data_IF_053914742689
#
_entry.id   IF_053914742689
#
_cell.length_a   1.000
_cell.length_b   1.000
_cell.length_c   1.000
_cell.angle_alpha   90.00
_cell.angle_beta   90.00
_cell.angle_gamma   90.00
#
_symmetry.space_group_name_H-M   'P 1'
#
loop_
_entity.id
_entity.type
_entity.pdbx_description
1 polymer ?
#
# COMPACT_ATOMS: atom_id res chain seq x y z
N UNK A 1 -23.14 -13.82 -83.30
CA UNK A 1 -23.01 -12.87 -82.23
C UNK A 1 -23.37 -13.29 -80.60
N UNK A 2 -23.04 -13.45 -79.87
CA UNK A 2 -23.25 -13.73 -78.33
C UNK A 2 -22.46 -13.73 -77.12
N UNK A 3 -21.87 -12.69 -77.13
CA UNK A 3 -20.86 -12.45 -75.79
C UNK A 3 -21.10 -12.96 -74.76
N UNK A 4 -20.29 -13.47 -74.05
CA UNK A 4 -19.95 -14.40 -73.00
C UNK A 4 -20.19 -12.93 -71.63
N UNK A 5 -20.85 -13.25 -71.08
CA UNK A 5 -21.16 -12.41 -69.95
C UNK A 5 -20.75 -12.85 -68.52
N UNK A 6 -19.45 -12.48 -68.37
CA UNK A 6 -18.24 -13.10 -67.58
C UNK A 6 -18.70 -12.45 -66.17
N UNK A 7 -19.83 -12.44 -65.40
CA UNK A 7 -19.58 -12.17 -64.03
C UNK A 7 -18.69 -12.20 -63.53
N UNK A 8 -17.49 -11.95 -63.14
CA UNK A 8 -16.62 -11.63 -61.83
C UNK A 8 -17.72 -11.26 -60.92
N UNK A 9 -17.76 -12.30 -59.81
CA UNK A 9 -18.05 -11.83 -58.40
C UNK A 9 -16.55 -11.56 -57.97
N UNK A 10 -16.59 -9.99 -57.71
CA UNK A 10 -15.93 -9.50 -56.87
C UNK A 10 -16.03 -9.81 -55.34
N UNK A 11 -15.72 -10.77 -54.64
CA UNK A 11 -15.80 -11.12 -53.65
C UNK A 11 -14.97 -9.56 -52.86
N UNK A 12 -15.74 -8.78 -52.05
CA UNK A 12 -16.09 -7.73 -51.26
C UNK A 12 -15.01 -7.77 -50.42
N UNK A 13 -13.75 -8.26 -49.84
CA UNK A 13 -13.15 -8.69 -48.69
C UNK A 13 -14.04 -7.03 -47.83
N UNK A 14 -14.91 -7.48 -46.81
CA UNK A 14 -14.76 -6.69 -45.77
C UNK A 14 -14.05 -6.05 -45.01
N UNK A 15 -13.21 -4.94 -45.00
CA UNK A 15 -12.71 -4.49 -44.46
C UNK A 15 -13.09 -3.80 -43.24
N UNK A 16 -12.68 -4.67 -41.96
CA UNK A 16 -12.99 -4.12 -40.82
C UNK A 16 -11.99 -3.90 -40.02
N UNK A 17 -11.82 -2.15 -39.74
CA UNK A 17 -11.02 -1.53 -38.62
C UNK A 17 -11.36 -2.37 -37.34
N UNK A 18 -10.42 -2.26 -36.47
CA UNK A 18 -10.50 -2.81 -35.23
C UNK A 18 -9.60 -2.28 -34.46
N UNK A 19 -9.91 -2.22 -33.20
CA UNK A 19 -8.55 -1.77 -32.23
C UNK A 19 -7.29 -2.71 -31.60
N UNK A 20 -6.17 -2.15 -31.68
CA UNK A 20 -5.18 -2.82 -31.17
C UNK A 20 -4.80 -2.00 -29.32
N UNK A 21 -4.28 -0.60 -30.10
CA UNK A 21 -4.05 0.03 -28.87
C UNK A 21 -2.56 -0.36 -28.10
N UNK A 22 -2.64 -0.16 -26.77
CA UNK A 22 -1.44 -0.42 -26.19
C UNK A 22 -2.05 -2.00 -25.61
N UNK A 23 -2.74 -2.68 -26.05
CA UNK A 23 -3.56 -3.89 -25.49
C UNK A 23 -2.23 -5.07 -26.64
N UNK A 24 -1.95 -4.43 -27.68
CA UNK A 24 -0.97 -5.58 -28.04
C UNK A 24 0.40 -5.45 -27.76
N UNK A 25 1.20 -4.19 -27.25
CA UNK A 25 2.40 -4.92 -26.30
C UNK A 25 1.82 -5.52 -25.48
N UNK A 26 1.12 -5.17 -24.15
CA UNK A 26 0.72 -6.34 -22.85
C UNK A 26 1.11 -7.76 -23.62
N UNK A 27 -0.12 -8.08 -24.03
CA UNK A 27 -0.34 -9.24 -24.86
C UNK A 27 1.05 -9.73 -25.63
N UNK A 28 2.30 -9.14 -26.31
CA UNK A 28 3.37 -9.31 -26.60
C UNK A 28 4.31 -9.44 -25.70
N UNK A 29 4.53 -8.65 -24.26
CA UNK A 29 5.25 -8.95 -23.35
C UNK A 29 5.16 -9.95 -22.55
N UNK A 30 3.48 -10.63 -22.76
CA UNK A 30 3.10 -11.39 -22.05
C UNK A 30 3.72 -13.07 -22.84
N UNK A 31 3.59 -13.18 -23.82
CA UNK A 31 4.48 -14.24 -24.51
C UNK A 31 5.64 -14.35 -24.14
N UNK A 32 6.65 -13.15 -25.40
CA UNK A 32 7.92 -12.66 -24.98
C UNK A 32 8.93 -13.39 -23.60
N UNK A 33 7.84 -13.08 -22.72
CA UNK A 33 8.32 -13.86 -21.14
C UNK A 33 8.00 -14.76 -20.67
N UNK A 34 7.43 -16.01 -22.06
CA UNK A 34 6.60 -17.21 -21.87
C UNK A 34 5.56 -17.16 -20.36
N UNK A 35 4.63 -16.35 -20.13
CA UNK A 35 3.78 -16.21 -19.21
C UNK A 35 2.91 -17.15 -19.22
N UNK A 36 2.67 -16.92 -20.21
CA UNK A 36 1.22 -18.46 -21.19
C UNK A 36 1.54 -19.57 -21.15
N UNK A 37 3.16 -20.20 -21.50
CA UNK A 37 3.44 -21.20 -21.90
C UNK A 37 3.46 -21.38 -20.07
N UNK A 38 4.04 -21.31 -19.30
CA UNK A 38 3.62 -21.45 -17.61
C UNK A 38 2.61 -21.65 -17.22
N UNK A 39 1.12 -20.24 -17.66
CA UNK A 39 0.28 -20.86 -17.38
C UNK A 39 -0.38 -21.99 -17.66
N UNK A 40 -0.20 -22.50 -18.82
CA UNK A 40 -1.04 -23.46 -19.53
C UNK A 40 0.01 -24.77 -19.24
N UNK A 41 0.86 -24.95 -18.34
CA UNK A 41 1.86 -25.93 -18.22
C UNK A 41 1.04 -25.93 -16.60
N UNK A 42 1.12 -24.91 -15.75
CA UNK A 42 0.47 -25.05 -14.41
C UNK A 42 -0.81 -25.31 -14.28
N UNK A 43 -1.77 -25.02 -15.16
CA UNK A 43 -3.46 -24.73 -15.22
C UNK A 43 -3.87 -25.43 -16.76
N UNK A 44 -3.54 -26.97 -16.70
CA UNK A 44 -3.80 -27.76 -17.93
C UNK A 44 -5.27 -27.78 -17.98
N UNK A 45 -5.97 -27.59 -19.45
CA UNK A 45 -7.53 -27.68 -19.30
C UNK A 45 -7.95 -29.16 -19.52
N UNK A 46 -8.45 -29.05 -18.05
CA UNK A 46 -9.59 -30.50 -18.18
C UNK A 46 -10.81 -30.56 -18.57
N UNK A 47 -11.58 -29.82 -19.06
CA UNK A 47 -12.79 -29.77 -19.87
C UNK A 47 -12.55 -29.17 -21.42
N UNK A 48 -13.80 -29.39 -22.13
CA UNK A 48 -13.53 -29.17 -23.64
C UNK A 48 -13.94 -27.97 -23.72
N UNK A 49 -13.19 -26.66 -23.20
CA UNK A 49 -13.03 -25.00 -23.80
C UNK A 49 -12.28 -24.77 -25.14
N UNK A 50 -12.73 -24.30 -25.87
CA UNK A 50 -11.60 -23.66 -27.22
C UNK A 50 -10.46 -22.81 -26.78
N UNK A 51 -10.90 -22.52 -25.90
CA UNK A 51 -9.49 -21.49 -25.42
C UNK A 51 -8.45 -22.51 -24.03
N UNK A 52 -7.09 -22.10 -24.06
CA UNK A 52 -6.58 -22.49 -22.98
C UNK A 52 -6.74 -21.24 -22.02
N UNK A 53 -6.21 -21.53 -20.41
CA UNK A 53 -6.39 -20.43 -19.35
C UNK A 53 -5.28 -19.64 -19.57
N UNK A 54 -4.10 -19.57 -19.88
CA UNK A 54 -3.49 -18.41 -20.56
C UNK A 54 -3.94 -17.44 -21.23
N UNK A 55 -5.02 -17.46 -22.19
CA UNK A 55 -5.91 -16.87 -22.66
C UNK A 55 -6.91 -16.43 -22.24
N UNK A 56 -7.43 -16.65 -21.09
CA UNK A 56 -8.45 -16.49 -20.66
C UNK A 56 -8.32 -15.33 -19.50
N UNK A 57 -6.36 -15.64 -18.75
CA UNK A 57 -5.71 -15.12 -17.74
C UNK A 57 -5.29 -13.67 -18.86
N UNK A 58 -4.86 -13.58 -19.58
CA UNK A 58 -4.50 -12.62 -20.38
C UNK A 58 -6.15 -11.76 -20.97
N UNK A 59 -6.63 -12.41 -21.04
CA UNK A 59 -8.25 -11.42 -21.47
C UNK A 59 -8.54 -10.58 -20.34
N UNK A 60 -8.04 -11.33 -18.96
CA UNK A 60 -8.39 -10.98 -17.96
C UNK A 60 -7.55 -9.60 -17.63
N UNK A 61 -6.42 -9.68 -17.83
CA UNK A 61 -5.62 -8.59 -17.30
C UNK A 61 -5.67 -7.82 -18.90
N UNK A 62 -5.86 -7.80 -19.68
CA UNK A 62 -6.37 -6.62 -20.59
C UNK A 62 -7.36 -5.88 -20.38
N UNK A 63 -8.82 -6.69 -20.21
CA UNK A 63 -9.84 -6.36 -19.58
C UNK A 63 -9.64 -5.39 -18.14
N UNK A 64 -9.39 -5.87 -17.32
CA UNK A 64 -8.81 -5.07 -16.00
C UNK A 64 -7.43 -3.64 -16.18
N UNK A 65 -6.63 -3.54 -17.40
CA UNK A 65 -5.99 -2.29 -17.67
C UNK A 65 -6.78 -1.81 -18.42
N UNK A 66 -8.02 -1.76 -18.70
CA UNK A 66 -8.79 -1.32 -19.59
C UNK A 66 -9.93 -0.21 -18.64
N UNK A 67 -9.71 -0.39 -17.17
CA UNK A 67 -10.57 -0.14 -16.33
C UNK A 67 -11.94 -0.15 -16.17
N UNK A 68 -12.19 -1.24 -16.81
CA UNK A 68 -14.21 -1.50 -17.21
C UNK A 68 -14.13 -2.31 -16.01
N UNK A 69 -14.98 -1.95 -14.90
CA UNK A 69 -15.71 -2.65 -13.96
C UNK A 69 -16.78 -3.11 -14.77
N UNK A 70 -16.82 -4.85 -15.24
CA UNK A 70 -17.58 -5.03 -15.90
C UNK A 70 -18.04 -6.72 -14.93
N UNK A 71 -19.55 -6.95 -14.85
CA UNK A 71 -20.10 -8.25 -14.51
C UNK A 71 -19.45 -9.41 -15.38
N UNK A 72 -19.43 -10.20 -15.04
CA UNK A 72 -18.53 -11.47 -15.81
C UNK A 72 -19.20 -12.24 -17.16
N UNK A 73 -20.99 -12.06 -17.03
CA UNK A 73 -21.36 -12.18 -17.94
C UNK A 73 -21.28 -11.14 -19.65
N UNK A 74 -20.52 -9.72 -19.34
CA UNK A 74 -20.94 -8.77 -20.09
C UNK A 74 -19.10 -8.94 -20.32
N UNK A 75 -18.27 -9.97 -20.52
CA UNK A 75 -16.66 -9.89 -20.86
C UNK A 75 -16.80 -10.02 -21.55
N UNK A 76 -17.33 -11.03 -22.80
CA UNK A 76 -17.25 -10.74 -24.01
C UNK A 76 -17.53 -9.28 -24.80
N UNK A 77 -18.23 -8.81 -24.41
CA UNK A 77 -18.60 -7.21 -24.86
C UNK A 77 -17.30 -6.04 -24.92
N UNK A 78 -16.51 -6.34 -23.99
CA UNK A 78 -14.95 -5.39 -23.75
C UNK A 78 -14.46 -5.93 -25.05
N UNK A 79 -14.66 -6.62 -25.45
CA UNK A 79 -13.61 -6.99 -26.71
C UNK A 79 -14.56 -6.88 -27.86
N UNK A 80 -16.20 -6.54 -28.26
CA UNK A 80 -16.74 -5.95 -28.93
C UNK A 80 -15.80 -5.24 -30.11
N UNK A 81 -15.17 -4.45 -30.20
CA UNK A 81 -14.20 -3.53 -30.78
C UNK A 81 -12.99 -3.70 -31.02
N UNK A 82 -12.17 -4.74 -30.46
CA UNK A 82 -11.16 -5.19 -30.25
C UNK A 82 -10.46 -6.12 -31.03
N UNK A 83 -9.05 -6.16 -31.77
CA UNK A 83 -8.97 -6.92 -32.57
C UNK A 83 -8.67 -8.61 -31.92
N UNK A 84 -9.58 -9.20 -31.38
CA UNK A 84 -9.23 -10.49 -30.49
C UNK A 84 -8.50 -11.55 -31.44
N UNK A 85 -8.19 -11.64 -32.87
CA UNK A 85 -7.75 -13.05 -33.12
C UNK A 85 -5.69 -12.15 -33.38
N UNK A 86 -5.53 -11.33 -33.42
CA UNK A 86 -4.59 -10.06 -32.77
C UNK A 86 -4.10 -10.83 -31.93
N UNK A 87 -4.47 -10.75 -30.99
CA UNK A 87 -4.80 -10.75 -29.45
C UNK A 87 -3.97 -12.17 -29.03
N UNK A 88 -4.86 -12.90 -29.47
CA UNK A 88 -5.61 -14.13 -28.46
C UNK A 88 -4.79 -15.50 -29.37
N UNK A 89 -4.58 -15.39 -30.66
CA UNK A 89 -4.53 -16.41 -31.96
C UNK A 89 -5.97 -16.42 -32.95
N UNK A 90 -5.64 -17.11 -34.01
CA UNK A 90 -6.39 -17.41 -34.98
C UNK A 90 -7.58 -18.05 -35.23
N UNK A 91 -8.76 -17.57 -35.29
CA UNK A 91 -9.93 -18.43 -35.42
C UNK A 91 -10.52 -18.23 -33.80
N UNK A 92 -10.19 -17.48 -32.99
CA UNK A 92 -10.56 -16.76 -31.12
C UNK A 92 -11.70 -16.08 -31.36
N UNK A 93 -12.90 -16.33 -30.93
CA UNK A 93 -13.96 -15.43 -30.77
C UNK A 93 -14.27 -15.25 -29.74
N UNK A 94 -14.82 -13.28 -29.38
CA UNK A 94 -15.30 -12.69 -28.17
C UNK A 94 -16.02 -14.16 -27.17
N UNK A 95 -17.31 -15.22 -27.87
CA UNK A 95 -17.73 -15.74 -27.71
C UNK A 95 -17.21 -16.94 -26.80
N UNK A 96 -16.10 -17.12 -26.96
CA UNK A 96 -15.34 -18.16 -26.35
C UNK A 96 -14.32 -17.24 -25.60
N UNK A 97 -14.70 -16.03 -24.93
CA UNK A 97 -14.15 -15.76 -23.74
C UNK A 97 -15.52 -15.32 -22.73
N UNK A 98 -16.12 -16.41 -22.60
CA UNK A 98 -17.24 -16.15 -22.01
C UNK A 98 -17.70 -16.55 -20.40
N UNK A 99 -18.09 -16.03 -19.39
CA UNK A 99 -18.65 -16.66 -17.90
C UNK A 99 -18.27 -17.78 -17.97
N UNK A 100 -18.23 -18.54 -18.44
CA UNK A 100 -17.64 -19.85 -17.91
C UNK A 100 -16.70 -20.37 -18.06
N UNK A 101 -15.88 -20.06 -19.11
CA UNK A 101 -14.20 -20.26 -19.73
C UNK A 101 -13.70 -19.10 -18.24
N UNK A 102 -13.91 -17.85 -18.42
CA UNK A 102 -13.56 -17.38 -16.92
C UNK A 102 -13.61 -17.50 -15.80
N UNK A 103 -15.03 -18.10 -15.72
CA UNK A 103 -15.33 -18.72 -14.40
C UNK A 103 -14.63 -19.72 -13.96
N UNK A 104 -14.53 -20.35 -14.99
CA UNK A 104 -14.08 -21.76 -14.26
C UNK A 104 -12.02 -21.92 -14.15
N UNK A 105 -11.99 -20.68 -14.96
CA UNK A 105 -9.95 -20.55 -15.03
C UNK A 105 -9.65 -19.89 -13.55
N UNK A 106 -10.96 -18.90 -12.87
CA UNK A 106 -10.81 -18.55 -11.56
C UNK A 106 -10.70 -19.54 -10.67
N UNK A 107 -11.68 -20.63 -10.77
CA UNK A 107 -11.66 -21.84 -10.22
C UNK A 107 -10.45 -22.81 -9.90
N UNK A 108 -9.68 -22.94 -11.48
CA UNK A 108 -8.66 -23.26 -11.53
C UNK A 108 -7.51 -22.60 -10.55
N UNK A 109 -7.52 -21.30 -10.50
CA UNK A 109 -6.62 -20.60 -10.04
C UNK A 109 -6.75 -20.33 -8.33
N UNK A 110 -7.72 -20.74 -7.99
CA UNK A 110 -7.86 -21.28 -6.51
C UNK A 110 -7.76 -22.41 -6.26
N UNK A 111 -7.97 -22.92 -7.09
CA UNK A 111 -7.61 -24.56 -6.35
C UNK A 111 -5.88 -24.53 -6.68
N UNK A 112 -5.35 -24.27 -7.39
CA UNK A 112 -3.98 -24.12 -7.17
C UNK A 112 -3.11 -23.32 -6.63
N UNK A 113 -3.76 -22.14 -6.11
CA UNK A 113 -3.17 -21.47 -4.72
C UNK A 113 -2.49 -20.05 -5.60
N UNK A 114 -3.83 -19.21 -5.68
CA UNK A 114 -3.39 -17.64 -6.08
C UNK A 114 -1.98 -16.71 -5.85
N UNK A 115 -1.57 -17.59 -4.93
CA UNK A 115 -0.04 -17.03 -4.47
C UNK A 115 1.15 -17.61 -4.93
N UNK A 116 0.45 -18.83 -5.11
CA UNK A 116 1.89 -19.75 -5.32
C UNK A 116 1.96 -19.72 -7.44
N UNK A 117 0.57 -19.23 -7.57
CA UNK A 117 0.56 -19.17 -8.91
C UNK A 117 1.46 -18.26 -9.60
N UNK A 118 1.34 -17.05 -8.43
CA UNK A 118 1.88 -15.60 -8.61
C UNK A 118 3.21 -15.70 -8.66
N UNK A 119 3.46 -16.51 -7.51
CA UNK A 119 5.20 -16.48 -7.48
C UNK A 119 5.95 -17.44 -7.75
N UNK A 120 5.22 -18.16 -8.88
CA UNK A 120 5.93 -19.16 -9.88
C UNK A 120 6.03 -17.93 -11.23
N UNK A 121 5.18 -17.20 -11.94
CA UNK A 121 4.83 -16.30 -12.47
C UNK A 121 6.07 -15.17 -12.14
N UNK A 122 6.47 -14.93 -10.95
CA UNK A 122 7.38 -13.89 -10.78
C UNK A 122 8.47 -14.28 -10.64
N UNK A 123 8.96 -15.81 -10.34
CA UNK A 123 10.48 -16.45 -10.04
C UNK A 123 10.47 -16.70 -12.31
N UNK A 124 9.54 -16.97 -12.80
CA UNK A 124 9.78 -17.62 -14.57
C UNK A 124 10.34 -15.88 -15.20
N UNK A 125 9.57 -15.01 -14.82
CA UNK A 125 9.90 -13.73 -15.41
C UNK A 125 11.29 -13.55 -14.70
N UNK A 126 11.65 -13.23 -13.49
CA UNK A 126 13.01 -13.07 -12.88
C UNK A 126 14.06 -14.10 -13.43
N UNK A 127 14.22 -15.27 -13.84
CA UNK A 127 14.59 -15.91 -14.71
C UNK A 127 14.98 -15.59 -16.34
N UNK A 128 14.18 -14.54 -16.94
CA UNK A 128 14.29 -14.23 -17.97
C UNK A 128 14.79 -12.48 -18.28
N UNK A 129 14.22 -12.16 -17.14
CA UNK A 129 14.98 -10.70 -16.88
C UNK A 129 15.28 -10.29 -16.03
N UNK A 130 16.82 -9.89 -15.35
CA UNK A 130 17.23 -9.33 -14.50
C UNK A 130 16.44 -7.87 -13.76
N UNK A 131 15.34 -8.69 -13.18
CA UNK A 131 15.13 -7.67 -12.02
C UNK A 131 15.59 -7.35 -10.69
N UNK A 132 16.02 -6.39 -10.39
CA UNK A 132 17.14 -6.06 -9.09
C UNK A 132 16.00 -6.49 -7.73
N UNK A 133 16.80 -6.78 -7.04
CA UNK A 133 16.03 -7.06 -5.78
C UNK A 133 17.41 -6.94 -4.88
N UNK A 134 17.08 -5.49 -4.27
CA UNK A 134 17.67 -4.93 -3.31
C UNK A 134 16.80 -4.55 -2.05
N UNK A 135 15.73 -3.49 -2.12
CA UNK A 135 14.75 -3.09 -1.16
C UNK A 135 13.78 -4.25 -1.94
N UNK A 136 12.79 -4.82 -0.41
CA UNK A 136 11.87 -5.01 -0.47
C UNK A 136 10.50 -4.82 0.44
N UNK A 137 9.78 -4.08 -0.25
CA UNK A 137 8.76 -3.25 0.78
C UNK A 137 8.05 -3.91 0.81
N UNK A 138 7.24 -4.57 2.16
CA UNK A 138 6.07 -5.19 2.52
C UNK A 138 5.17 -4.32 3.18
N UNK A 139 3.98 -4.36 2.22
CA UNK A 139 2.69 -3.71 3.15
C UNK A 139 1.76 -4.19 2.85
N UNK A 140 0.34 -3.84 3.45
CA UNK A 140 -1.11 -4.56 3.23
C UNK A 140 -1.53 -3.17 2.65
N UNK A 141 -2.89 -3.88 2.32
CA UNK A 141 -3.74 -2.49 1.77
C UNK A 141 -5.59 -3.52 1.82
N UNK A 142 -6.15 -2.66 2.10
CA UNK A 142 -7.52 -3.41 2.08
C UNK A 142 -8.10 -2.89 0.71
N UNK A 143 -8.71 -3.59 0.20
CA UNK A 143 -9.30 -3.92 -0.73
C UNK A 143 -11.59 -3.77 -0.53
N UNK A 144 -11.93 -3.22 -0.40
CA UNK A 144 -13.05 -2.90 -0.09
C UNK A 144 -13.99 -3.16 -1.23
N UNK A 145 -15.40 -3.99 -0.73
CA UNK A 145 -16.45 -4.45 -1.95
C UNK A 145 -17.62 -4.55 -1.46
N UNK A 146 -18.82 -4.36 -2.31
CA UNK A 146 -19.77 -4.37 -2.06
C UNK A 146 -20.58 -5.67 -2.65
N UNK A 147 -21.28 -6.02 -1.69
CA UNK A 147 -22.56 -7.27 -2.00
C UNK A 147 -22.78 -7.86 -0.48
N UNK A 148 -23.45 -8.91 -0.37
CA UNK A 148 -24.06 -9.13 0.75
C UNK A 148 -23.14 -10.33 1.86
N UNK A 149 -22.44 -10.88 0.80
CA UNK A 149 -21.68 -12.05 1.22
C UNK A 149 -21.92 -12.97 2.10
N UNK A 150 -23.06 -13.21 2.66
CA UNK A 150 -23.67 -14.48 3.32
C UNK A 150 -23.71 -15.71 3.35
N UNK A 151 -22.89 -16.09 2.68
CA UNK A 151 -22.53 -17.58 2.18
C UNK A 151 -21.13 -17.79 3.00
N UNK A 152 -21.12 -18.88 4.42
CA UNK A 152 -20.20 -19.03 5.30
C UNK A 152 -19.05 -20.06 4.54
N UNK A 153 -18.91 -20.31 3.30
CA UNK A 153 -18.20 -21.48 2.81
C UNK A 153 -17.19 -21.06 1.33
N UNK A 154 -16.54 -20.03 1.96
CA UNK A 154 -14.93 -20.14 0.74
C UNK A 154 -13.34 -21.00 2.14
N UNK A 155 -13.18 -21.70 1.08
CA UNK A 155 -12.17 -22.66 1.72
C UNK A 155 -10.85 -21.71 2.05
N UNK A 156 -10.74 -20.11 1.79
CA UNK A 156 -9.71 -18.94 1.52
C UNK A 156 -9.53 -17.91 2.35
N UNK A 157 -10.59 -17.14 2.24
CA UNK A 157 -10.77 -15.95 3.21
C UNK A 157 -11.98 -15.52 3.18
N UNK A 158 -12.09 -14.90 4.61
CA UNK A 158 -13.78 -14.22 4.39
C UNK A 158 -13.59 -12.79 4.26
N UNK A 159 -14.35 -12.46 3.43
CA UNK A 159 -14.90 -10.88 3.32
C UNK A 159 -16.20 -10.72 4.21
N UNK A 160 -15.15 -9.35 4.89
CA UNK A 160 -15.67 -9.23 6.28
C UNK A 160 -15.45 -7.72 6.57
N UNK A 161 -16.23 -7.35 7.53
CA UNK A 161 -15.69 -5.87 8.26
C UNK A 161 -14.48 -6.13 8.86
N UNK A 162 -13.80 -5.01 8.81
CA UNK A 162 -12.54 -4.78 9.67
C UNK A 162 -12.10 -3.45 9.33
N UNK A 163 -10.77 -2.84 9.45
CA UNK A 163 -9.91 -1.53 9.79
C UNK A 163 -9.41 -1.33 8.01
N UNK A 164 -10.02 -0.36 7.43
CA UNK A 164 -9.98 -0.14 6.06
C UNK A 164 -9.22 0.84 6.13
N UNK A 165 -7.76 0.98 5.06
CA UNK A 165 -7.29 1.92 4.58
C UNK A 165 -7.72 3.26 3.92
N UNK A 166 -8.95 3.04 3.53
CA UNK A 166 -9.53 3.90 2.38
C UNK A 166 -10.95 4.84 3.21
N UNK A 167 -11.18 4.60 4.44
CA UNK A 167 -12.01 4.90 5.11
C UNK A 167 -13.14 4.37 4.77
N UNK A 168 -13.40 3.66 4.63
CA UNK A 168 -14.93 2.99 3.66
C UNK A 168 -15.67 1.91 4.89
N UNK A 169 -15.88 2.03 6.14
CA UNK A 169 -16.38 1.37 7.36
C UNK A 169 -17.41 0.60 7.19
N UNK A 170 -18.08 1.05 5.96
CA UNK A 170 -19.33 0.64 5.67
C UNK A 170 -19.34 -0.28 5.22
N UNK A 171 -18.81 -1.30 4.43
CA UNK A 171 -17.95 -1.96 2.96
C UNK A 171 -17.37 -3.21 3.90
N UNK A 172 -17.71 -4.34 3.58
CA UNK A 172 -16.96 -5.99 3.81
C UNK A 172 -15.84 -5.28 3.40
N UNK A 173 -14.64 -5.82 3.38
CA UNK A 173 -13.59 -6.13 2.92
C UNK A 173 -12.25 -7.18 2.60
N UNK A 174 -11.22 -7.08 2.09
CA UNK A 174 -10.57 -8.59 2.38
C UNK A 174 -8.84 -7.36 1.84
N UNK A 175 -7.76 -8.20 2.86
CA UNK A 175 -6.83 -7.82 3.10
C UNK A 175 -5.71 -8.39 2.09
N UNK A 176 -5.02 -7.38 1.55
CA UNK A 176 -3.73 -7.58 0.38
C UNK A 176 -2.85 -7.40 0.95
N UNK A 177 -1.97 -8.43 0.90
CA UNK A 177 -0.12 -8.18 1.44
C UNK A 177 0.45 -8.10 0.18
N UNK A 178 1.40 -7.33 0.42
CA UNK A 178 1.95 -6.61 -1.26
C UNK A 178 3.60 -7.05 -0.61
N UNK A 179 4.58 -7.78 -1.61
CA UNK A 179 5.89 -7.40 -1.57
C UNK A 179 6.52 -6.57 -2.93
N UNK A 180 6.98 -5.27 -2.82
CA UNK A 180 7.51 -5.02 -3.92
C UNK A 180 8.66 -4.65 -3.70
N UNK A 181 9.31 -4.52 -4.84
CA UNK A 181 11.00 -4.15 -4.83
C UNK A 181 11.26 -2.54 -5.26
N UNK A 182 12.36 -1.99 -5.36
CA UNK A 182 12.93 -0.82 -4.90
C UNK A 182 12.28 0.25 -6.41
N UNK A 183 11.67 -0.28 -7.46
CA UNK A 183 10.65 0.10 -8.42
C UNK A 183 9.17 0.13 -8.33
N UNK A 184 8.72 -0.37 -7.24
CA UNK A 184 7.64 -0.62 -6.85
C UNK A 184 7.18 -2.53 -8.16
N UNK A 185 7.87 -3.10 -8.60
CA UNK A 185 7.43 -4.64 -9.40
C UNK A 185 7.14 -5.15 -7.76
N UNK A 186 5.93 -5.82 -7.83
CA UNK A 186 5.76 -6.82 -7.37
C UNK A 186 6.36 -8.22 -7.00
N UNK A 187 6.49 -8.95 -6.52
CA UNK A 187 7.45 -10.21 -6.18
C UNK A 187 6.77 -11.14 -5.44
N UNK A 188 5.57 -10.82 -4.59
CA UNK A 188 4.85 -11.66 -3.69
C UNK A 188 3.80 -11.34 -3.27
N UNK A 189 2.82 -11.41 -3.42
CA UNK A 189 1.17 -11.27 -3.04
C UNK A 189 0.65 -12.37 -1.95
N UNK A 190 -0.41 -12.25 -1.26
CA UNK A 190 -1.16 -12.77 -0.73
C UNK A 190 -2.76 -12.27 -0.42
N UNK A 191 -3.74 -12.80 -0.16
CA UNK A 191 -4.82 -12.63 0.30
C UNK A 191 -5.22 -13.01 1.59
N UNK A 192 -5.81 -12.11 2.55
CA UNK A 192 -6.39 -12.60 4.07
C UNK A 192 -7.82 -12.23 4.46
N UNK A 193 -8.56 -12.63 5.01
CA UNK A 193 -9.60 -12.15 5.31
C UNK A 193 -9.70 -10.33 6.29
N UNK A 194 -10.76 -9.55 5.47
CA UNK A 194 -10.80 -8.59 6.32
C UNK A 194 -10.34 -8.26 7.39
N UNK A 195 -10.36 -8.76 8.23
CA UNK A 195 -10.06 -8.49 9.74
C UNK A 195 -8.62 -9.11 10.03
N UNK A 196 -8.15 -9.51 9.27
CA UNK A 196 -6.33 -9.99 9.22
C UNK A 196 -5.89 -8.43 10.08
N UNK A 197 -4.84 -9.25 11.09
CA UNK A 197 -3.71 -8.12 11.78
C UNK A 197 -2.53 -8.03 10.51
N UNK A 198 -2.16 -6.28 10.33
CA UNK A 198 -1.21 -6.44 9.66
C UNK A 198 0.33 -6.98 10.41
N UNK A 199 0.54 -7.46 11.70
CA UNK A 199 1.70 -7.80 12.36
C UNK A 199 2.28 -9.11 11.80
N UNK A 200 1.46 -9.67 12.09
CA UNK A 200 1.51 -11.07 11.53
C UNK A 200 1.58 -11.58 10.35
N UNK A 201 1.26 -10.69 9.41
CA UNK A 201 0.91 -11.17 7.98
C UNK A 201 2.10 -10.32 7.12
N UNK A 202 2.54 -9.67 7.07
CA UNK A 202 3.91 -8.96 7.01
C UNK A 202 5.19 -9.89 6.42
N UNK A 203 5.01 -10.70 8.37
CA UNK A 203 6.34 -11.78 8.67
C UNK A 203 6.03 -12.96 7.73
N UNK A 204 4.85 -13.64 7.63
CA UNK A 204 4.40 -14.86 6.59
C UNK A 204 5.13 -14.65 5.37
N UNK A 205 4.66 -13.00 4.92
CA UNK A 205 5.09 -13.01 3.46
C UNK A 205 6.48 -12.40 2.80
N UNK A 206 7.12 -12.45 3.99
CA UNK A 206 8.79 -12.58 4.02
C UNK A 206 9.23 -13.69 4.16
N UNK A 207 8.84 -15.00 5.24
CA UNK A 207 8.93 -16.18 4.99
C UNK A 207 8.59 -16.83 3.76
N UNK A 208 7.58 -16.93 3.29
CA UNK A 208 7.13 -16.99 1.71
C UNK A 208 8.05 -16.96 0.54
N UNK A 209 8.35 -15.58 0.76
CA UNK A 209 9.80 -15.21 -0.24
C UNK A 209 10.95 -15.66 0.12
N UNK A 210 10.99 -15.61 1.21
CA UNK A 210 12.69 -16.45 1.23
C UNK A 210 12.75 -17.55 0.91
N UNK A 211 11.34 -18.33 0.96
CA UNK A 211 11.53 -19.56 0.73
C UNK A 211 11.54 -20.02 -1.01
N UNK A 212 10.95 -19.16 -1.25
CA UNK A 212 10.88 -19.12 -3.25
C UNK A 212 12.13 -18.14 -3.76
N UNK A 213 12.43 -17.35 -3.06
CA UNK A 213 13.58 -16.32 -3.50
C UNK A 213 14.82 -16.84 -2.91
N UNK A 214 15.96 -17.16 -3.18
CA UNK A 214 17.33 -17.11 -2.78
C UNK A 214 18.40 -16.41 -3.35
N UNK A 215 18.00 -14.67 -2.93
CA UNK A 215 18.89 -13.27 -3.70
C UNK A 215 20.45 -14.17 -2.88
N UNK A 216 21.21 -14.37 -4.34
CA UNK A 216 22.46 -14.13 -4.07
C UNK A 216 23.45 -13.25 -3.49
N UNK A 217 22.53 -11.72 -3.27
CA UNK A 217 22.95 -10.66 -2.66
C UNK A 217 22.08 -10.25 -1.25
N UNK A 218 22.70 -9.18 -0.71
CA UNK A 218 22.09 -8.46 0.34
C UNK A 218 20.84 -7.75 0.38
N UNK A 219 19.83 -8.70 0.94
CA UNK A 219 18.34 -8.71 0.75
C UNK A 219 18.00 -7.28 1.79
N UNK A 220 17.35 -6.32 2.11
CA UNK A 220 16.81 -5.31 2.97
C UNK A 220 15.15 -5.26 2.92
N UNK A 221 14.58 -5.89 4.01
CA UNK A 221 12.97 -5.82 3.98
C UNK A 221 12.63 -4.63 4.53
N UNK A 222 12.01 -3.77 3.66
CA UNK A 222 11.38 -2.72 4.48
C UNK A 222 9.71 -2.91 4.93
N UNK A 223 9.55 -2.14 5.98
CA UNK A 223 8.33 -2.66 6.47
C UNK A 223 7.68 -1.29 7.51
N UNK A 224 6.38 -0.91 7.63
CA UNK A 224 6.34 0.07 8.82
C UNK A 224 6.37 -0.12 9.75
N UNK A 225 5.70 0.11 10.72
CA UNK A 225 6.17 0.35 12.18
C UNK A 225 5.55 -0.69 12.73
N UNK A 226 3.95 -1.44 12.55
CA UNK A 226 3.33 -2.60 12.95
C UNK A 226 4.61 -3.59 12.84
N UNK A 227 5.38 -3.78 11.80
CA UNK A 227 6.28 -4.84 11.56
C UNK A 227 7.76 -4.90 13.09
N UNK A 228 7.71 -3.55 13.58
CA UNK A 228 8.40 -3.60 14.59
C UNK A 228 8.09 -4.03 15.91
N UNK A 229 8.10 -5.17 16.33
CA UNK A 229 7.94 -5.96 17.51
C UNK A 229 8.40 -7.04 18.31
N UNK A 230 8.59 -7.37 19.21
CA UNK A 230 9.70 -7.91 19.59
C UNK A 230 9.95 -9.72 18.87
N UNK A 231 8.38 -10.02 18.63
CA UNK A 231 8.28 -11.13 18.11
C UNK A 231 8.80 -11.44 16.60
N UNK A 232 8.37 -10.42 15.78
CA UNK A 232 8.91 -10.43 14.28
C UNK A 232 10.24 -10.19 14.53
N UNK A 233 10.94 -9.26 15.38
CA UNK A 233 11.91 -8.92 15.12
C UNK A 233 13.34 -10.22 15.73
N UNK A 234 12.80 -10.97 16.28
CA UNK A 234 13.47 -12.44 16.84
C UNK A 234 12.77 -13.20 15.56
N UNK A 235 11.91 -13.68 15.03
CA UNK A 235 11.55 -14.50 14.13
C UNK A 235 12.49 -14.11 12.51
N UNK A 236 12.09 -12.72 12.35
CA UNK A 236 12.66 -12.61 11.04
C UNK A 236 14.41 -12.91 11.36
N UNK A 237 15.16 -13.29 11.96
CA UNK A 237 16.51 -13.84 12.60
C UNK A 237 17.70 -12.99 11.66
N UNK A 238 18.50 -14.14 10.82
CA UNK A 238 19.40 -13.02 10.00
C UNK A 238 19.45 -12.11 8.80
N UNK A 239 18.02 -11.91 8.46
CA UNK A 239 17.63 -11.08 7.20
C UNK A 239 18.09 -9.69 8.00
N UNK A 240 18.40 -9.20 7.09
CA UNK A 240 18.31 -7.31 7.05
C UNK A 240 17.21 -6.66 6.51
N UNK A 241 16.74 -5.56 7.79
CA UNK A 241 15.12 -5.16 7.63
C UNK A 241 15.70 -3.61 8.28
N UNK A 242 15.07 -2.87 7.69
CA UNK A 242 14.46 -1.45 7.99
C UNK A 242 12.69 -1.24 8.27
N UNK A 243 12.71 -0.95 9.52
CA UNK A 243 11.42 -0.20 10.34
C UNK A 243 11.43 0.87 10.79
N UNK A 244 10.44 1.39 10.63
CA UNK A 244 9.89 2.72 12.06
C UNK A 244 10.13 1.93 13.35
N UNK A 245 10.23 3.05 14.11
CA UNK A 245 10.27 2.51 15.28
C UNK A 245 9.27 3.33 15.80
N UNK A 246 8.17 2.87 16.57
CA UNK A 246 7.18 3.15 17.29
C UNK A 246 7.30 4.32 18.49
N UNK A 247 6.79 5.57 17.96
CA UNK A 247 7.05 6.69 19.18
C UNK A 247 6.10 6.32 20.47
N UNK A 248 6.26 4.67 20.63
CA UNK A 248 5.49 4.54 21.96
C UNK A 248 6.48 3.74 23.11
N UNK A 249 7.25 3.35 22.41
CA UNK A 249 8.57 2.87 23.01
C UNK A 249 9.16 4.15 23.76
N UNK A 250 9.62 3.79 25.06
CA UNK A 250 10.39 4.74 25.81
C UNK A 250 11.55 5.36 25.45
N UNK A 251 12.73 4.80 24.81
CA UNK A 251 13.79 5.00 24.39
C UNK A 251 13.26 5.74 23.26
N UNK A 252 12.63 5.36 22.36
CA UNK A 252 12.47 5.99 21.00
C UNK A 252 11.67 7.66 21.77
N UNK A 253 10.99 8.01 22.84
CA UNK A 253 10.13 8.94 22.82
C UNK A 253 11.59 9.65 23.46
N UNK A 254 12.13 9.43 24.19
CA UNK A 254 13.67 9.82 24.94
C UNK A 254 14.72 10.67 23.57
N UNK A 255 14.78 9.40 22.93
CA UNK A 255 15.39 9.94 21.68
C UNK A 255 14.93 11.29 21.03
N UNK A 256 13.58 11.41 20.59
CA UNK A 256 12.80 12.45 20.06
C UNK A 256 12.64 13.53 21.17
N UNK A 257 12.95 13.89 22.34
CA UNK A 257 13.25 15.22 23.26
C UNK A 257 14.56 15.14 23.49
N UNK A 258 15.23 14.52 23.47
CA UNK A 258 16.49 14.87 23.83
C UNK A 258 17.13 15.77 22.67
N UNK A 259 18.11 16.60 23.42
CA UNK A 259 18.72 17.95 22.97
C UNK A 259 19.91 17.55 22.09
N UNK A 260 19.88 16.49 20.80
CA UNK A 260 20.66 16.00 20.35
C UNK A 260 21.51 16.90 19.35
N UNK A 261 22.88 16.29 19.22
CA UNK A 261 23.62 17.20 17.86
C UNK A 261 23.64 16.71 16.48
N UNK A 262 22.57 16.83 15.75
CA UNK A 262 22.60 16.17 14.59
C UNK A 262 23.45 16.30 13.10
N UNK A 263 24.48 15.37 12.69
CA UNK A 263 24.78 15.87 11.65
C UNK A 263 24.06 15.96 10.68
N UNK A 264 24.68 16.70 9.59
CA UNK A 264 24.09 17.11 7.84
C UNK A 264 24.08 15.39 7.63
N UNK A 265 23.07 14.90 6.59
CA UNK A 265 23.27 13.77 5.83
C UNK A 265 24.45 14.25 4.65
N UNK A 266 24.80 13.96 4.25
CA UNK A 266 26.13 13.98 3.12
C UNK A 266 25.49 14.08 1.77
N UNK A 267 24.72 12.61 1.52
CA UNK A 267 23.84 12.41 0.80
C UNK A 267 22.77 12.90 0.46
N UNK A 268 21.86 14.35 1.52
CA UNK A 268 20.81 14.86 0.89
C UNK A 268 20.51 15.82 2.05
N UNK A 269 20.92 17.51 1.79
CA UNK A 269 20.98 18.29 2.60
C UNK A 269 20.01 18.85 3.11
N UNK A 270 18.57 18.23 2.24
CA UNK A 270 17.54 18.36 2.91
C UNK A 270 17.38 18.11 4.83
N UNK A 271 18.20 16.36 5.21
CA UNK A 271 18.03 15.81 6.40
C UNK A 271 19.55 16.26 6.90
N UNK A 272 18.77 16.02 8.60
CA UNK A 272 20.23 15.62 9.08
C UNK A 272 20.01 14.44 10.25
N UNK A 273 20.80 13.60 10.54
CA UNK A 273 20.52 12.76 11.29
C UNK A 273 21.59 12.25 12.53
N UNK A 274 20.87 11.84 13.67
CA UNK A 274 21.78 11.21 14.93
C UNK A 274 21.74 9.73 14.69
N UNK A 275 22.45 8.67 14.99
CA UNK A 275 22.76 7.12 14.95
C UNK A 275 23.08 6.81 16.51
N UNK A 276 22.45 6.05 17.12
CA UNK A 276 22.52 4.93 18.05
C UNK A 276 22.32 3.79 18.06
N UNK A 277 22.77 2.93 18.80
CA UNK A 277 22.51 1.72 19.14
C UNK A 277 21.80 1.30 20.68
N UNK A 278 21.04 0.68 20.20
CA UNK A 278 19.74 0.14 21.58
C UNK A 278 19.63 -1.53 21.27
N UNK A 279 19.70 -1.79 22.63
CA UNK A 279 18.90 -3.41 22.46
C UNK A 279 17.44 -3.35 22.48
N UNK A 280 16.70 -4.07 21.61
CA UNK A 280 15.18 -3.91 21.82
C UNK A 280 14.80 -5.56 21.11
N UNK A 281 13.90 -6.09 21.77
CA UNK A 281 13.86 -7.54 21.68
C UNK A 281 15.04 -8.41 21.47
N UNK A 282 16.08 -8.41 22.70
CA UNK A 282 16.96 -9.26 22.93
C UNK A 282 17.96 -9.25 21.50
N UNK A 283 17.41 -7.52 20.57
CA UNK A 283 18.62 -7.98 19.27
C UNK A 283 19.13 -6.20 19.40
N UNK A 284 20.73 -6.39 19.14
CA UNK A 284 21.22 -5.15 18.90
C UNK A 284 21.08 -4.49 17.80
N UNK A 285 20.15 -3.32 17.47
CA UNK A 285 19.93 -2.66 16.30
C UNK A 285 20.99 -1.10 16.27
N UNK A 286 20.80 -0.63 15.26
CA UNK A 286 21.00 0.43 14.50
C UNK A 286 19.44 1.24 14.17
N UNK A 287 19.51 2.53 15.68
CA UNK A 287 18.47 3.62 15.57
C UNK A 287 18.85 5.10 14.51
N UNK A 288 18.01 5.14 14.13
CA UNK A 288 18.69 6.58 13.44
C UNK A 288 17.49 7.32 13.34
N UNK A 289 17.52 8.89 14.32
CA UNK A 289 17.09 9.84 13.88
C UNK A 289 17.08 10.57 12.82
N UNK A 290 16.16 10.87 12.38
CA UNK A 290 16.11 11.91 11.09
C UNK A 290 15.62 13.01 11.30
N UNK A 291 15.93 14.22 11.01
CA UNK A 291 15.31 15.40 10.79
C UNK A 291 14.84 16.38 9.08
N UNK A 292 13.71 16.50 8.79
CA UNK A 292 13.45 16.82 8.36
C UNK A 292 13.74 18.44 8.04
N UNK A 293 14.16 19.03 7.39
CA UNK A 293 14.39 20.99 7.50
C UNK A 293 13.34 21.73 7.41
N UNK A 294 12.57 21.16 6.32
CA UNK A 294 11.82 21.54 5.42
C UNK A 294 10.30 21.41 6.78
N UNK A 295 10.19 19.78 7.05
CA UNK A 295 8.99 19.94 7.99
C UNK A 295 9.58 20.51 9.92
N UNK A 296 10.68 20.54 10.06
CA UNK A 296 11.16 21.53 10.98
C UNK A 296 10.40 23.12 11.05
N UNK A 297 10.81 23.98 9.71
CA UNK A 297 9.92 24.66 9.29
C UNK A 297 8.86 24.57 9.59
N UNK A 298 7.77 24.55 9.02
CA UNK A 298 6.86 23.63 8.99
C UNK A 298 6.07 24.09 10.47
N UNK A 299 6.79 23.23 11.33
CA UNK A 299 6.33 22.96 12.78
C UNK A 299 6.78 23.87 13.32
N UNK A 300 7.69 24.87 13.32
CA UNK A 300 8.10 26.07 13.75
C UNK A 300 6.90 27.33 13.41
N UNK A 301 6.91 27.05 12.51
CA UNK A 301 5.70 28.43 11.77
C UNK A 301 4.32 28.03 12.80
N UNK A 302 3.86 26.73 12.88
CA UNK A 302 2.53 26.20 13.78
C UNK A 302 2.95 26.31 15.31
N UNK A 303 4.12 26.19 15.62
CA UNK A 303 4.59 26.43 17.21
C UNK A 303 4.35 27.93 17.49
N UNK A 304 4.84 29.00 16.77
CA UNK A 304 5.14 30.01 16.92
C UNK A 304 3.32 30.51 16.68
N UNK A 305 2.50 30.36 16.26
CA UNK A 305 1.29 30.92 15.76
C UNK A 305 0.36 29.91 16.94
N UNK A 306 0.85 28.95 17.32
CA UNK A 306 -0.30 27.91 18.73
C UNK A 306 0.39 29.27 19.74
N UNK A 307 1.86 29.35 20.25
CA UNK A 307 2.20 30.48 21.26
C UNK A 307 1.71 31.73 21.06
N UNK A 308 1.42 32.75 19.78
CA UNK A 308 0.39 33.76 20.32
C UNK A 308 -0.25 33.70 20.27
N UNK A 309 -1.04 32.80 19.89
CA UNK A 309 -3.01 32.90 20.29
C UNK A 309 -2.74 32.30 22.03
N UNK A 310 -1.63 31.90 22.58
CA UNK A 310 -1.78 31.55 24.02
C UNK A 310 -1.45 32.61 24.27
N UNK A 311 -0.63 33.86 24.24
CA UNK A 311 -0.33 34.80 24.88
C UNK A 311 -1.32 35.85 24.82
N UNK A 312 -2.40 36.28 23.38
CA UNK A 312 -3.14 36.90 23.34
C UNK A 312 -4.41 36.26 24.21
N UNK A 313 -4.85 34.95 24.69
CA UNK A 313 -5.26 34.46 25.10
C UNK A 313 -5.15 34.79 27.15
N UNK A 314 -3.76 35.26 27.65
CA UNK A 314 -3.39 34.95 28.41
C UNK A 314 -3.26 36.63 28.99
N UNK A 315 -2.85 37.69 28.00
CA UNK A 315 -3.20 39.10 28.13
C UNK A 315 -4.75 39.19 28.59
N UNK A 316 -5.55 38.73 27.61
CA UNK A 316 -7.32 39.34 27.53
C UNK A 316 -7.97 38.83 28.82
N UNK A 317 -7.01 37.54 29.88
CA UNK A 317 -7.31 36.94 30.84
C UNK A 317 -6.72 37.72 32.06
N UNK A 318 -5.34 38.19 31.86
CA UNK A 318 -4.86 39.25 33.02
C UNK A 318 -5.34 40.23 33.17
N UNK A 319 -6.09 40.78 31.94
CA UNK A 319 -6.70 41.84 31.82
C UNK A 319 -7.98 41.87 33.01
N UNK A 320 -8.37 40.81 33.20
CA UNK A 320 -9.78 40.27 34.24
C UNK A 320 -9.30 40.25 35.37
N UNK A 321 -8.31 39.80 35.91
CA UNK A 321 -7.62 39.77 36.98
C UNK A 321 -6.71 40.93 37.73
N UNK A 322 -6.34 42.04 36.87
CA UNK A 322 -5.83 43.19 37.04
C UNK A 322 -7.06 44.06 37.80
N UNK A 323 -8.30 43.78 37.08
CA UNK A 323 -9.35 44.57 37.10
C UNK A 323 -10.41 44.03 38.12
N UNK A 324 -9.64 42.66 39.21
CA UNK A 324 -10.49 42.37 39.88
C UNK A 324 -9.80 42.80 41.85
N UNK A 325 -11.04 43.30 42.51
CA UNK A 325 -10.96 43.94 43.76
C UNK A 325 -10.55 42.32 44.27
N UNK A 326 -9.50 42.20 45.37
CA UNK A 326 -9.57 41.32 46.24
C UNK A 326 -9.69 42.01 48.16
N UNK A 327 -9.56 40.55 48.61
CA UNK A 327 -10.67 41.39 50.06
C UNK A 327 -9.11 41.55 50.89
N UNK A 328 -8.04 40.89 50.55
CA UNK A 328 -6.49 41.27 51.23
C UNK A 328 -5.19 41.21 50.01
N UNK A 329 -4.08 41.62 50.83
CA UNK A 329 -3.10 40.78 49.33
C UNK A 329 -2.53 39.52 49.19
N UNK A 330 -2.82 39.03 50.64
CA UNK A 330 -2.66 36.97 50.32
C UNK A 330 -3.76 36.69 49.04
N UNK A 331 -4.85 37.22 48.92
CA UNK A 331 -6.22 36.28 47.87
C UNK A 331 -5.30 37.36 46.73
N UNK A 332 -5.17 38.36 46.24
CA UNK A 332 -4.38 38.71 45.34
C UNK A 332 -2.91 37.94 44.89
N UNK A 333 -2.27 37.75 45.61
CA UNK A 333 -0.75 36.78 45.23
C UNK A 333 -1.82 34.91 44.82
N UNK A 334 -2.26 34.73 45.96
CA UNK A 334 -2.47 33.35 45.31
C UNK A 334 -3.37 33.18 43.97
N UNK A 335 -4.24 34.46 43.54
CA UNK A 335 -5.35 34.45 42.71
C UNK A 335 -3.80 34.71 41.21
N UNK A 336 -2.96 35.57 41.85
CA UNK A 336 -1.80 35.50 40.65
C UNK A 336 -0.98 34.16 40.44
N UNK A 337 -0.67 33.42 41.66
CA UNK A 337 -0.37 32.22 41.66
C UNK A 337 -0.91 31.15 40.62
N UNK A 338 -2.54 31.07 41.10
CA UNK A 338 -2.96 30.58 40.31
C UNK A 338 -3.46 30.47 38.58
N UNK A 339 -3.29 32.21 38.40
CA UNK A 339 -3.51 33.02 37.22
C UNK A 339 -1.93 31.66 36.07
N UNK A 340 -0.83 32.08 36.76
CA UNK A 340 0.26 31.14 36.05
C UNK A 340 0.21 29.99 36.19
N UNK A 341 -0.06 28.96 36.68
CA UNK A 341 -0.39 27.42 36.95
C UNK A 341 -1.71 27.72 35.55
N UNK A 342 -2.67 28.53 35.11
CA UNK A 342 -3.22 28.44 34.34
C UNK A 342 -2.38 28.62 33.21
N UNK A 343 -1.83 29.43 32.94
CA UNK A 343 -0.67 29.60 31.96
C UNK A 343 0.72 29.65 31.90
N UNK A 344 1.07 28.24 31.90
CA UNK A 344 2.41 27.54 32.30
C UNK A 344 3.24 28.07 30.99
N UNK A 345 3.48 28.24 29.87
CA UNK A 345 4.44 29.07 29.27
C UNK A 345 4.65 30.41 29.44
N UNK A 346 4.07 30.81 30.16
CA UNK A 346 4.22 32.74 30.23
C UNK A 346 4.41 32.70 31.97
N UNK A 347 5.16 33.98 32.55
CA UNK A 347 5.59 34.05 34.02
C UNK A 347 5.23 35.35 33.74
N UNK A 348 5.25 35.73 35.11
CA UNK A 348 5.31 37.19 35.14
C UNK A 348 6.54 38.04 35.13
N UNK A 349 7.77 38.69 34.77
CA UNK A 349 8.17 39.56 35.03
C UNK A 349 8.46 40.11 36.59
N UNK A 350 6.75 41.02 36.83
CA UNK A 350 6.64 41.35 38.36
C UNK A 350 5.50 41.42 38.62
N UNK A 351 5.39 41.25 39.58
CA UNK A 351 3.78 41.30 40.44
C UNK A 351 3.53 42.27 41.39
N UNK A 352 3.30 43.78 41.33
CA UNK A 352 2.57 44.61 42.40
C UNK A 352 1.43 44.74 42.33
N UNK A 353 0.85 44.84 43.82
CA UNK A 353 -0.27 45.49 43.95
C UNK A 353 -0.62 46.29 43.99
N UNK A 354 -1.60 46.72 44.10
CA UNK A 354 -1.88 48.39 44.54
C UNK A 354 -3.28 48.81 45.51
N UNK A 355 -3.05 49.17 46.47
CA UNK A 355 -4.44 49.10 47.43
C UNK A 355 -5.62 50.08 47.07
N UNK A 356 -6.87 49.81 47.21
CA UNK A 356 -7.68 50.12 46.22
C UNK A 356 -8.26 51.05 47.74
N UNK A 357 -8.45 52.25 48.31
CA UNK A 357 -9.28 52.66 49.14
C UNK A 357 -11.22 52.65 48.38
N UNK A 358 -12.11 51.84 48.81
CA UNK A 358 -13.19 52.33 48.74
C UNK A 358 -13.81 53.26 49.19
#
# INVERSE_FOLDING_TARGET
MADKNNSRLVESSIKRTRFLGHLGLIAGVFRELEVDKLIDEKLPKERDHKIPHSVCILAMVLNGLGFIGQRLYLFPDFFRNISIERLFGEGVTREDLNQYAIGETLDRIVKYGPTKLFTEIVLHIMNRLPIPVHCLHADTTSVSVYGDYQDEETESIDITFGIPKNGRWDLKQFVLSLIVNQHGIPLFMNTHSGNASDKSTILEAIKSLKSAVSPESKVYYVADSSFYTDNNINNIGKSFWISRVPATINEAKELLTANLNLKPLKSDERYSFYQTFVDYGGVKQKWVLLLSHKMKEKKEITLRKKLQNELEKAEKSLKKLVGEDFFCEEDALKAAEKWTADFPSIVFEKVDLKTVKK
#
